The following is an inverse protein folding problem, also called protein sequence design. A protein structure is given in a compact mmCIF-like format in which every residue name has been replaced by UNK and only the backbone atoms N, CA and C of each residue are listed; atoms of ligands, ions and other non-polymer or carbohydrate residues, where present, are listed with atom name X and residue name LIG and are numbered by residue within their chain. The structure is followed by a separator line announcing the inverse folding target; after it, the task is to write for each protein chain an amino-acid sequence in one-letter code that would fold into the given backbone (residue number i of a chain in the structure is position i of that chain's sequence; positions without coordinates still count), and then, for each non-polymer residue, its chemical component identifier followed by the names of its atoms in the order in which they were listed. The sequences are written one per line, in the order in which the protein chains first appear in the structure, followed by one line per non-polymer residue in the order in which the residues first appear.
data_IF_423037322409
#
_entry.id   IF_423037322409
#
_cell.length_a   1.000
_cell.length_b   1.000
_cell.length_c   1.000
_cell.angle_alpha   90.00
_cell.angle_beta   90.00
_cell.angle_gamma   90.00
#
_symmetry.space_group_name_H-M   'P 1'
#
loop_
_entity.id
_entity.type
_entity.pdbx_description
1 polymer ?
#
# COMPACT_ATOMS: atom_id res chain seq x y z
N UNK A 1 24.74 34.30 -22.36
CA UNK A 1 25.35 33.44 -20.74
C UNK A 1 24.46 32.97 -20.24
N UNK A 2 23.49 32.53 -20.39
CA UNK A 2 22.80 31.17 -19.06
C UNK A 2 22.59 30.24 -18.78
N UNK A 3 23.41 29.55 -17.37
CA UNK A 3 23.09 28.31 -17.28
C UNK A 3 22.23 27.20 -17.31
N UNK A 4 22.59 26.35 -18.50
CA UNK A 4 21.99 25.32 -18.52
C UNK A 4 22.27 24.24 -17.50
N UNK A 5 21.95 23.94 -16.03
CA UNK A 5 22.22 23.27 -15.29
C UNK A 5 21.46 21.81 -16.05
N UNK A 6 22.61 21.03 -16.97
CA UNK A 6 22.16 19.82 -16.49
C UNK A 6 21.71 18.74 -15.63
N UNK A 7 20.72 18.08 -15.50
CA UNK A 7 20.31 17.61 -14.83
C UNK A 7 21.05 16.33 -14.77
N UNK A 8 22.42 15.91 -14.64
CA UNK A 8 22.82 14.74 -14.69
C UNK A 8 21.86 13.47 -14.29
N UNK A 9 21.93 12.53 -14.73
CA UNK A 9 20.76 12.23 -15.15
C UNK A 9 22.03 10.69 -14.18
N UNK A 10 21.47 10.55 -12.61
CA UNK A 10 22.29 9.56 -12.04
C UNK A 10 21.79 8.42 -12.34
N UNK A 11 22.12 7.60 -13.36
CA UNK A 11 22.17 6.14 -13.61
C UNK A 11 22.23 4.95 -12.16
N UNK A 12 21.17 4.77 -11.86
CA UNK A 12 20.39 4.14 -10.70
C UNK A 12 21.53 2.73 -10.28
N UNK A 13 22.83 2.55 -9.40
CA UNK A 13 23.51 1.72 -9.49
C UNK A 13 22.62 0.23 -9.43
N UNK A 14 23.04 -0.45 -10.53
CA UNK A 14 21.88 -1.58 -10.89
C UNK A 14 22.45 -2.85 -9.36
N UNK A 15 21.20 -3.60 -8.97
CA UNK A 15 21.04 -4.41 -8.34
C UNK A 15 21.98 -5.61 -8.62
N UNK A 16 23.39 -6.46 -7.94
CA UNK A 16 23.78 -7.38 -8.67
C UNK A 16 23.95 -7.85 -7.29
N UNK A 17 23.90 -9.46 -7.83
CA UNK A 17 24.07 -10.39 -6.95
C UNK A 17 24.89 -10.42 -5.69
N UNK A 18 25.90 -9.94 -6.17
CA UNK A 18 27.27 -9.67 -4.48
C UNK A 18 26.69 -8.72 -3.70
N UNK A 19 25.18 -7.50 -4.28
CA UNK A 19 24.79 -6.40 -3.50
C UNK A 19 24.11 -7.53 -2.31
N UNK A 20 23.12 -7.73 -3.12
CA UNK A 20 21.78 -9.14 -2.89
C UNK A 20 22.54 -10.04 -1.71
N UNK A 21 23.32 -10.71 -2.01
CA UNK A 21 24.46 -11.46 -0.76
C UNK A 21 24.79 -10.59 0.72
N UNK A 22 24.95 -9.01 0.08
CA UNK A 22 25.27 -8.47 1.49
C UNK A 22 24.12 -8.27 2.30
N UNK A 23 23.26 -7.79 1.22
CA UNK A 23 22.23 -7.56 1.82
C UNK A 23 21.35 -8.74 3.08
N UNK A 24 21.34 -10.00 2.10
CA UNK A 24 20.39 -11.16 2.78
C UNK A 24 21.27 -11.32 4.29
N UNK A 25 22.85 -11.25 4.09
CA UNK A 25 23.73 -12.11 5.17
C UNK A 25 23.51 -11.12 6.27
N UNK A 26 24.01 -10.18 5.95
CA UNK A 26 24.58 -9.11 7.01
C UNK A 26 23.13 -7.92 7.36
N UNK A 27 22.25 -7.26 6.83
CA UNK A 27 21.24 -6.73 6.98
C UNK A 27 19.79 -7.13 6.95
N UNK A 28 19.34 -8.35 6.17
CA UNK A 28 18.12 -8.80 6.38
C UNK A 28 17.43 -8.93 7.56
N UNK A 29 16.43 -8.27 8.24
CA UNK A 29 15.74 -8.89 9.60
C UNK A 29 15.08 -10.04 9.78
N UNK A 30 15.69 -11.22 9.38
CA UNK A 30 15.12 -12.48 9.25
C UNK A 30 14.42 -12.68 10.78
N UNK A 31 15.44 -12.32 12.27
CA UNK A 31 14.55 -12.79 12.68
C UNK A 31 13.17 -12.40 13.33
N UNK A 32 13.18 -11.20 13.26
CA UNK A 32 11.95 -10.22 13.63
C UNK A 32 10.74 -10.33 12.19
N UNK A 33 11.16 -10.53 11.02
CA UNK A 33 10.33 -10.62 9.87
C UNK A 33 10.14 -12.32 10.06
N UNK A 34 10.50 -13.52 10.52
CA UNK A 34 10.01 -14.64 10.62
C UNK A 34 9.09 -14.49 12.00
N UNK A 35 9.57 -13.94 13.06
CA UNK A 35 8.78 -13.23 14.64
C UNK A 35 7.42 -12.71 14.35
N UNK A 36 7.18 -11.84 12.90
CA UNK A 36 5.84 -11.32 12.47
C UNK A 36 5.27 -12.88 11.86
N UNK A 37 5.51 -13.24 11.00
CA UNK A 37 5.05 -14.32 10.18
C UNK A 37 4.63 -15.58 11.06
N UNK A 38 4.97 -15.97 12.39
CA UNK A 38 4.57 -16.66 13.00
C UNK A 38 3.46 -16.29 13.57
N UNK A 39 3.51 -15.22 14.14
CA UNK A 39 2.28 -14.31 14.95
C UNK A 39 2.43 -14.93 16.47
N UNK A 40 3.60 -14.82 16.61
CA UNK A 40 4.29 -15.59 18.04
C UNK A 40 5.41 -15.61 17.77
N UNK A 41 6.41 -16.29 19.13
CA UNK A 41 7.41 -17.22 19.01
C UNK A 41 7.67 -18.53 17.79
N UNK A 42 8.45 -18.54 17.02
CA UNK A 42 8.49 -19.20 15.95
C UNK A 42 8.81 -20.65 16.12
N UNK A 43 9.43 -21.17 17.05
CA UNK A 43 10.00 -22.15 18.06
C UNK A 43 8.45 -22.79 18.15
N UNK A 44 7.57 -21.79 18.72
CA UNK A 44 5.85 -22.19 19.48
C UNK A 44 4.63 -22.21 18.50
N UNK A 45 5.11 -21.99 17.33
CA UNK A 45 4.05 -21.43 16.33
C UNK A 45 4.57 -22.91 15.14
N UNK A 46 3.43 -23.61 15.24
CA UNK A 46 3.50 -24.71 13.60
C UNK A 46 2.79 -23.94 12.09
N UNK A 47 3.00 -22.82 12.80
CA UNK A 47 1.93 -22.28 11.41
C UNK A 47 2.80 -21.25 10.46
N UNK A 48 4.21 -21.17 11.28
CA UNK A 48 5.20 -20.39 10.43
C UNK A 48 5.77 -21.71 9.23
N UNK A 49 5.94 -22.64 9.65
CA UNK A 49 5.88 -24.20 8.84
C UNK A 49 5.27 -24.26 7.34
N UNK A 50 3.96 -23.81 7.79
CA UNK A 50 3.05 -24.06 6.82
C UNK A 50 2.96 -23.30 6.23
N UNK A 51 3.58 -21.63 6.43
CA UNK A 51 3.73 -20.53 5.47
C UNK A 51 4.33 -20.77 4.15
N UNK A 52 3.53 -20.63 3.15
CA UNK A 52 4.39 -20.06 1.66
C UNK A 52 4.66 -19.55 1.44
N UNK A 53 6.55 -19.61 1.10
CA UNK A 53 6.63 -18.21 -0.03
C UNK A 53 7.41 -18.64 -0.92
N UNK A 54 7.68 -17.82 -1.75
CA UNK A 54 7.96 -17.66 -3.12
C UNK A 54 9.52 -17.14 -3.46
N UNK A 55 10.39 -17.88 -4.37
CA UNK A 55 11.53 -16.76 -4.51
C UNK A 55 11.70 -16.73 -6.02
N UNK A 56 12.24 -15.65 -6.77
CA UNK A 56 12.54 -15.36 -8.17
C UNK A 56 13.69 -14.81 -7.78
N UNK A 57 14.32 -15.81 -8.84
CA UNK A 57 15.96 -16.04 -8.69
C UNK A 57 16.44 -15.66 -10.15
N UNK A 58 17.48 -15.13 -10.23
CA UNK A 58 18.34 -14.84 -11.43
C UNK A 58 18.00 -15.40 -12.86
N UNK A 59 17.58 -14.98 -14.00
CA UNK A 59 16.80 -15.16 -15.16
C UNK A 59 15.06 -15.53 -15.09
N UNK A 60 14.53 -14.63 -13.81
CA UNK A 60 13.11 -14.88 -13.27
C UNK A 60 12.57 -16.39 -12.96
N UNK A 61 13.63 -17.02 -12.43
CA UNK A 61 13.51 -18.76 -12.62
C UNK A 61 12.56 -18.45 -10.69
N UNK A 62 11.51 -18.89 -11.27
CA UNK A 62 10.35 -18.86 -10.13
C UNK A 62 9.91 -20.14 -9.38
N UNK A 63 10.00 -20.06 -7.95
CA UNK A 63 9.98 -20.74 -6.81
C UNK A 63 8.85 -20.96 -6.14
N UNK A 64 7.57 -21.33 -6.33
CA UNK A 64 6.86 -21.66 -5.29
C UNK A 64 6.63 -22.60 -4.17
N UNK A 65 6.00 -22.46 -3.11
CA UNK A 65 5.77 -23.15 -2.25
C UNK A 65 6.97 -23.58 -1.46
N UNK A 66 7.50 -22.95 -1.26
CA UNK A 66 8.59 -23.07 0.10
C UNK A 66 8.26 -22.53 1.49
N UNK A 67 8.94 -23.21 2.03
CA UNK A 67 8.49 -23.05 3.31
C UNK A 67 9.43 -23.57 4.62
N UNK A 68 9.36 -22.93 5.91
CA UNK A 68 10.36 -23.09 6.40
C UNK A 68 10.35 -23.34 8.08
N UNK A 69 10.74 -24.41 8.43
CA UNK A 69 10.40 -24.49 9.91
C UNK A 69 10.68 -23.43 11.14
N UNK A 70 11.83 -22.97 10.79
CA UNK A 70 12.31 -21.62 11.63
C UNK A 70 13.00 -20.73 10.97
N UNK A 71 13.29 -19.75 12.01
CA UNK A 71 13.84 -18.37 11.09
C UNK A 71 15.46 -19.06 10.71
N UNK A 72 16.38 -19.73 11.13
CA UNK A 72 17.42 -20.42 10.82
C UNK A 72 17.32 -20.85 9.72
N UNK A 73 16.36 -22.09 9.12
CA UNK A 73 16.25 -22.65 8.30
C UNK A 73 16.02 -21.57 6.80
N UNK A 74 15.00 -20.46 6.91
CA UNK A 74 14.89 -19.38 6.59
C UNK A 74 15.89 -18.70 6.40
N UNK A 75 16.81 -18.34 7.08
CA UNK A 75 18.45 -17.33 6.50
C UNK A 75 19.20 -17.71 6.03
N UNK A 76 19.33 -19.26 6.11
CA UNK A 76 20.23 -20.35 5.30
C UNK A 76 20.04 -20.19 4.07
N UNK A 77 18.55 -20.92 3.93
CA UNK A 77 18.35 -20.95 2.09
C UNK A 77 18.14 -19.38 1.82
N UNK A 78 17.61 -18.12 2.50
CA UNK A 78 18.01 -17.03 1.19
C UNK A 78 19.19 -16.41 1.27
N UNK A 79 19.79 -16.77 2.23
CA UNK A 79 21.34 -16.81 1.72
C UNK A 79 22.28 -17.02 0.72
N UNK A 80 21.62 -18.15 0.60
CA UNK A 80 22.14 -19.59 -0.57
C UNK A 80 21.75 -19.37 -1.19
N UNK A 81 19.84 -19.05 -1.77
CA UNK A 81 19.14 -18.86 -2.62
C UNK A 81 19.60 -17.44 -3.64
N UNK A 82 20.34 -16.36 -2.48
CA UNK A 82 19.81 -14.70 -2.63
C UNK A 82 19.43 -14.50 -3.79
N UNK A 83 17.74 -14.46 -3.48
CA UNK A 83 16.39 -14.19 -4.32
C UNK A 83 16.38 -12.94 -4.68
N UNK A 84 16.00 -12.37 -6.33
CA UNK A 84 15.64 -11.02 -6.33
C UNK A 84 14.11 -10.87 -6.24
N UNK A 85 13.50 -11.54 -5.74
CA UNK A 85 12.12 -10.91 -5.47
C UNK A 85 11.53 -12.30 -4.44
N UNK A 86 10.90 -11.66 -3.22
CA UNK A 86 10.26 -12.38 -2.10
C UNK A 86 8.94 -12.52 -2.23
N UNK A 87 8.34 -13.20 -2.05
CA UNK A 87 6.56 -13.08 -2.04
C UNK A 87 6.10 -14.30 -0.80
N UNK A 88 5.25 -13.39 -0.28
CA UNK A 88 4.50 -14.60 0.96
C UNK A 88 3.09 -14.56 0.60
N UNK A 89 2.75 -16.46 0.98
CA UNK A 89 1.48 -16.95 0.73
C UNK A 89 0.79 -17.19 2.23
N UNK A 90 0.08 -18.49 1.71
CA UNK A 90 -1.00 -18.19 2.90
C UNK A 90 -0.21 -19.35 3.85
N UNK A 91 -0.89 -19.50 5.01
CA UNK A 91 -0.39 -20.32 6.13
C UNK A 91 -1.23 -21.93 5.32
N UNK A 92 -0.83 -22.67 4.98
CA UNK A 92 -2.16 -23.87 4.90
C UNK A 92 -1.91 -25.02 5.14
N UNK A 93 -3.13 -25.72 5.29
CA UNK A 93 -3.17 -27.17 6.07
C UNK A 93 -1.77 -28.22 6.28
N UNK A 94 -0.96 -27.94 5.39
CA UNK A 94 0.60 -28.80 5.51
C UNK A 94 1.58 -28.22 5.06
N UNK A 95 2.29 -28.39 5.42
CA UNK A 95 3.88 -27.62 4.65
C UNK A 95 4.35 -27.69 3.43
N UNK A 96 3.93 -26.31 2.89
CA UNK A 96 3.98 -26.33 1.32
C UNK A 96 5.06 -26.97 0.60
N UNK A 97 5.99 -27.20 0.83
CA UNK A 97 7.19 -27.98 0.46
C UNK A 97 6.92 -29.34 0.44
N UNK A 98 5.85 -29.77 0.75
CA UNK A 98 5.50 -31.87 0.92
C UNK A 98 4.27 -31.28 -0.26
N UNK A 99 3.69 -30.08 -0.95
CA UNK A 99 2.70 -30.13 -1.11
C UNK A 99 2.26 -31.50 -2.70
N UNK A 100 3.21 -31.80 -3.27
CA UNK A 100 3.45 -32.71 -4.29
C UNK A 100 2.95 -34.22 -3.59
N UNK A 101 3.38 -34.47 -2.72
CA UNK A 101 2.70 -35.41 -1.73
C UNK A 101 1.22 -35.50 -0.97
N UNK A 102 0.59 -34.75 -1.65
CA UNK A 102 -1.20 -34.62 -1.02
C UNK A 102 -1.87 -34.30 -2.01
N UNK A 103 -3.10 -34.64 -1.23
CA UNK A 103 -4.36 -34.51 -2.45
C UNK A 103 -4.92 -32.80 -2.25
N UNK A 104 -5.85 -32.64 -3.12
CA UNK A 104 -6.11 -31.30 -2.85
C UNK A 104 -6.92 -31.13 -1.69
N UNK A 105 -7.32 -32.02 -1.28
CA UNK A 105 -8.37 -31.79 0.26
C UNK A 105 -7.92 -32.21 1.65
N UNK A 106 -6.51 -32.19 0.97
CA UNK A 106 -5.36 -32.44 2.22
C UNK A 106 -4.41 -31.13 2.47
N UNK A 107 -4.04 -30.15 0.91
CA UNK A 107 -3.45 -29.14 0.92
C UNK A 107 -4.52 -28.13 0.59
N UNK A 108 -4.81 -27.42 1.78
CA UNK A 108 -5.56 -26.08 1.21
C UNK A 108 -5.24 -24.70 1.86
N UNK A 109 -5.31 -23.28 1.85
CA UNK A 109 -4.61 -22.26 2.59
C UNK A 109 -5.72 -22.36 3.93
N UNK A 110 -5.76 -21.98 4.99
CA UNK A 110 -5.99 -21.97 6.54
C UNK A 110 -6.29 -20.49 6.63
N UNK A 111 -5.33 -19.75 6.39
CA UNK A 111 -5.07 -18.18 6.76
C UNK A 111 -4.20 -17.24 6.02
N UNK A 112 -4.71 -16.16 5.73
CA UNK A 112 -3.63 -15.35 4.97
C UNK A 112 -3.86 -14.05 6.02
N UNK A 113 -3.02 -13.01 6.29
CA UNK A 113 -3.35 -11.61 6.12
C UNK A 113 -4.36 -11.02 4.92
N UNK A 114 -5.02 -9.94 5.19
CA UNK A 114 -5.94 -9.42 4.36
C UNK A 114 -5.04 -8.63 4.30
N UNK A 115 -4.80 -8.40 2.52
CA UNK A 115 -3.98 -7.10 1.80
C UNK A 115 -3.71 -6.80 0.69
N UNK A 116 -3.96 -5.10 0.45
CA UNK A 116 -4.22 -4.13 -0.11
C UNK A 116 -2.83 -4.15 -1.09
N UNK A 117 -2.97 -4.15 -2.08
CA UNK A 117 -2.31 -3.63 -3.43
C UNK A 117 -2.51 -2.34 -3.94
N UNK A 118 -1.74 -0.63 -4.10
CA UNK A 118 -1.74 0.02 -4.78
C UNK A 118 -0.93 0.46 -5.47
N UNK A 119 -1.54 0.30 -6.56
CA UNK A 119 -0.30 0.80 -7.97
C UNK A 119 -0.49 2.46 -8.31
N UNK A 120 0.40 3.01 -8.21
CA UNK A 120 0.11 4.40 -9.49
C UNK A 120 0.22 4.67 -10.70
N UNK A 121 -0.17 3.34 -11.05
CA UNK A 121 -0.35 2.57 -13.10
C UNK A 121 -1.63 2.87 -13.00
N UNK A 122 -2.76 2.67 -11.99
CA UNK A 122 -4.00 2.31 -11.50
C UNK A 122 -4.77 4.26 -12.18
N UNK A 123 -3.76 5.09 -12.01
CA UNK A 123 -3.90 6.22 -12.07
C UNK A 123 -3.60 7.22 -13.23
N UNK A 124 -2.68 6.27 -14.23
CA UNK A 124 -2.42 7.12 -15.17
C UNK A 124 -3.65 8.16 -16.01
N UNK A 125 -4.71 7.83 -16.11
CA UNK A 125 -5.61 8.42 -16.65
C UNK A 125 -6.38 9.95 -15.98
N UNK A 126 -5.97 10.05 -14.35
CA UNK A 126 -6.33 11.17 -13.44
C UNK A 126 -4.62 11.86 -13.02
N UNK A 127 -3.89 11.08 -13.57
CA UNK A 127 -2.38 11.86 -13.18
C UNK A 127 -1.92 12.88 -14.24
N UNK A 128 -1.11 13.86 -14.47
CA UNK A 128 -0.23 14.47 -15.75
C UNK A 128 0.97 14.77 -15.32
N UNK A 129 1.48 14.53 -14.54
CA UNK A 129 3.01 14.64 -14.11
C UNK A 129 3.74 13.74 -14.51
N UNK A 130 3.41 12.48 -14.72
CA UNK A 130 4.04 11.55 -14.89
C UNK A 130 3.19 10.17 -15.54
N UNK A 131 3.88 9.23 -16.64
CA UNK A 131 2.97 8.28 -17.16
C UNK A 131 3.72 6.49 -16.41
N UNK A 132 3.11 5.48 -17.07
CA UNK A 132 3.13 4.64 -16.33
C UNK A 132 4.24 4.25 -15.08
N UNK A 133 5.37 4.05 -15.31
CA UNK A 133 6.20 3.46 -14.24
C UNK A 133 6.82 4.40 -13.31
N UNK A 134 6.91 5.85 -13.76
CA UNK A 134 7.71 6.99 -13.34
C UNK A 134 6.62 8.00 -11.84
N UNK A 135 7.16 7.74 -11.17
CA UNK A 135 6.47 8.69 -9.94
C UNK A 135 7.37 9.82 -9.52
N UNK A 136 6.69 11.02 -9.23
CA UNK A 136 7.56 12.36 -7.72
C UNK A 136 6.54 12.72 -7.08
N UNK A 137 6.89 13.63 -6.52
CA UNK A 137 6.11 14.05 -5.57
C UNK A 137 4.81 14.39 -5.58
N UNK A 138 4.64 15.42 -6.68
CA UNK A 138 2.64 15.72 -6.79
C UNK A 138 1.96 14.36 -7.22
N UNK A 139 2.52 13.41 -7.97
CA UNK A 139 1.39 12.38 -7.90
C UNK A 139 1.55 11.60 -6.63
N UNK A 140 2.60 11.67 -5.80
CA UNK A 140 2.19 10.73 -4.70
C UNK A 140 1.45 10.80 -3.71
N UNK A 141 0.64 12.15 -3.75
CA UNK A 141 -0.31 12.52 -2.93
C UNK A 141 -1.53 11.69 -3.41
N UNK A 142 -1.26 10.84 -4.31
CA UNK A 142 -2.48 10.03 -4.34
C UNK A 142 -2.49 8.39 -3.57
N UNK A 143 -1.07 8.51 -3.57
CA UNK A 143 -0.99 7.22 -2.57
C UNK A 143 -1.14 8.04 -1.14
N UNK A 144 -1.00 8.89 -0.86
CA UNK A 144 -1.53 9.67 0.92
C UNK A 144 -2.81 9.83 0.60
N UNK A 145 -3.33 9.49 -0.08
CA UNK A 145 -4.74 9.62 0.06
C UNK A 145 -5.16 8.46 0.27
N UNK A 146 -5.24 7.64 -0.76
CA UNK A 146 -5.10 6.09 -0.29
C UNK A 146 -4.88 5.48 0.90
N UNK A 147 -3.56 5.63 1.04
CA UNK A 147 -3.46 4.95 2.10
C UNK A 147 -3.92 5.59 3.56
N UNK A 148 -3.86 7.02 3.71
CA UNK A 148 -5.33 7.50 4.66
C UNK A 148 -6.58 7.19 4.96
N UNK A 149 -7.24 6.95 3.42
CA UNK A 149 -8.87 6.67 3.63
C UNK A 149 -8.70 5.03 3.64
N UNK A 150 -8.01 4.33 3.34
CA UNK A 150 -7.99 2.72 3.85
C UNK A 150 -7.26 2.28 5.47
N UNK A 151 -6.32 3.11 5.82
CA UNK A 151 -6.25 2.82 6.87
C UNK A 151 -7.10 3.20 7.83
N UNK A 152 -7.53 4.57 7.54
CA UNK A 152 -9.17 4.83 8.90
C UNK A 152 -10.25 3.76 8.35
N UNK A 153 -10.35 3.44 7.32
CA UNK A 153 -11.58 2.66 7.17
C UNK A 153 -11.36 1.39 7.85
N UNK A 154 -9.96 0.57 7.53
CA UNK A 154 -9.56 -0.49 8.64
C UNK A 154 -9.55 -0.21 9.70
N UNK A 155 -9.21 0.77 10.62
CA UNK A 155 -9.17 1.30 11.58
C UNK A 155 -11.06 1.31 12.50
N UNK A 156 -11.26 2.53 11.81
CA UNK A 156 -12.55 2.97 12.42
C UNK A 156 -13.64 2.12 12.19
N UNK A 157 -13.94 1.75 10.81
CA UNK A 157 -15.42 1.19 10.11
C UNK A 157 -15.02 -0.78 10.60
N UNK A 158 -14.01 -0.91 10.32
CA UNK A 158 -13.95 -2.66 10.69
C UNK A 158 -13.07 -3.00 11.79
N UNK A 159 -12.34 -2.11 12.75
CA UNK A 159 -11.96 -2.50 13.99
C UNK A 159 -10.48 -3.40 14.02
N UNK A 160 -10.03 -3.06 12.75
CA UNK A 160 -8.79 -3.70 12.72
C UNK A 160 -7.34 -3.26 13.36
N UNK A 161 -6.64 -3.70 14.56
CA UNK A 161 -5.62 -3.18 14.61
C UNK A 161 -4.28 -3.54 14.45
N UNK A 162 -3.89 -4.23 13.96
CA UNK A 162 -2.66 -4.47 13.24
C UNK A 162 -1.72 -4.07 11.33
N UNK A 163 -2.35 -3.40 11.63
CA UNK A 163 -2.07 -2.38 10.06
C UNK A 163 -0.83 -2.28 9.87
N UNK A 164 0.17 -2.99 8.65
CA UNK A 164 1.28 -2.90 8.29
C UNK A 164 1.41 -2.14 7.18
N UNK A 165 1.72 -1.01 6.78
CA UNK A 165 1.77 -0.23 5.42
C UNK A 165 3.49 -0.04 5.10
N UNK A 166 3.53 -0.97 3.94
CA UNK A 166 4.83 -0.92 3.47
C UNK A 166 5.28 -0.15 2.25
N UNK A 167 6.27 0.39 1.35
CA UNK A 167 6.39 0.66 0.25
C UNK A 167 6.85 -0.13 -0.78
N UNK A 168 6.04 0.10 -1.90
CA UNK A 168 6.50 -1.48 -2.84
C UNK A 168 8.09 -1.65 -3.22
N UNK A 169 8.56 -0.24 -2.85
CA UNK A 169 10.00 -0.06 -3.68
C UNK A 169 10.68 0.34 -4.83
N UNK A 170 9.06 0.97 -5.66
CA UNK A 170 8.66 1.84 -6.63
C UNK A 170 7.78 2.54 -6.43
N UNK A 171 6.59 2.16 -7.18
CA UNK A 171 5.84 3.49 -6.94
C UNK A 171 4.34 2.99 -6.25
N UNK A 172 4.39 1.99 -5.45
CA UNK A 172 2.90 1.72 -4.73
C UNK A 172 3.37 1.35 -3.62
N UNK A 173 2.03 1.35 -2.54
CA UNK A 173 1.72 0.88 -1.38
C UNK A 173 1.00 -0.21 -1.23
N UNK A 174 1.39 -1.40 -0.22
CA UNK A 174 1.08 -2.48 0.10
C UNK A 174 0.60 -2.05 1.91
N UNK A 175 -0.75 -2.40 1.96
CA UNK A 175 -1.27 -2.58 3.62
C UNK A 175 -1.38 -3.93 4.05
N UNK A 176 -1.18 -4.55 4.77
CA UNK A 176 -0.78 -5.77 5.98
C UNK A 176 -1.67 -5.95 6.78
N UNK A 177 -3.05 -6.70 6.91
CA UNK A 177 -3.50 -6.19 8.02
C UNK A 177 -3.65 -7.89 8.60
N UNK A 178 -2.92 -7.82 10.05
CA UNK A 178 -2.14 -9.38 10.66
C UNK A 178 -3.22 -9.27 11.95
N UNK A 179 -4.44 -8.77 11.86
CA UNK A 179 -5.21 -9.39 12.77
C UNK A 179 -5.89 -10.97 12.70
N UNK A 180 -5.59 -11.74 14.20
CA UNK A 180 -6.43 -12.92 13.58
C UNK A 180 -7.64 -13.16 12.97
N UNK A 181 -8.88 -12.38 13.59
CA UNK A 181 -10.31 -12.06 12.56
C UNK A 181 -10.19 -11.78 10.85
N UNK A 182 -8.81 -10.73 10.53
CA UNK A 182 -8.91 -10.47 9.60
C UNK A 182 -8.02 -11.71 8.50
N UNK A 183 -7.45 -12.69 9.16
CA UNK A 183 -6.55 -13.53 8.55
C UNK A 183 -7.15 -14.63 8.09
N UNK A 184 -8.38 -14.58 8.94
CA UNK A 184 -9.13 -15.95 8.85
C UNK A 184 -10.58 -15.71 7.98
N UNK A 185 -10.49 -14.61 7.75
CA UNK A 185 -11.75 -14.45 6.44
C UNK A 185 -11.78 -15.01 5.35
N UNK A 186 -13.11 -15.49 4.67
CA UNK A 186 -13.09 -16.05 3.77
C UNK A 186 -12.74 -15.29 2.76
N UNK A 187 -12.93 -16.10 1.38
CA UNK A 187 -13.26 -15.44 0.30
C UNK A 187 -14.06 -14.23 -0.17
N UNK A 188 -15.04 -14.74 0.03
CA UNK A 188 -16.55 -13.80 -0.05
C UNK A 188 -16.23 -12.47 1.08
N UNK A 189 -16.35 -12.83 2.47
CA UNK A 189 -16.12 -11.80 3.23
C UNK A 189 -14.87 -10.78 2.91
N UNK A 190 -13.75 -11.46 2.05
CA UNK A 190 -12.59 -10.33 1.32
C UNK A 190 -13.24 -9.29 0.57
N UNK A 191 -14.18 -10.30 0.01
CA UNK A 191 -14.63 -9.56 -1.15
C UNK A 191 -15.85 -8.07 -0.99
N UNK A 192 -16.60 -8.81 0.41
CA UNK A 192 -17.49 -7.43 0.78
C UNK A 192 -16.49 -6.37 1.31
N UNK A 193 -15.45 -6.60 1.87
CA UNK A 193 -14.36 -4.96 2.40
C UNK A 193 -14.35 -4.80 0.93
N UNK A 194 -13.59 -5.21 -0.26
CA UNK A 194 -13.14 -4.50 -1.29
C UNK A 194 -14.24 -3.50 -1.91
N UNK A 195 -15.66 -4.59 -1.81
CA UNK A 195 -16.65 -3.93 -2.35
C UNK A 195 -16.87 -2.06 -1.55
N UNK A 196 -16.86 -2.58 -0.13
CA UNK A 196 -17.57 -1.31 1.04
C UNK A 196 -16.20 -0.25 0.68
N UNK A 197 -15.01 -0.38 0.42
CA UNK A 197 -13.91 0.38 -0.16
C UNK A 197 -14.21 0.94 -1.17
N UNK A 198 -14.28 -0.21 -2.35
CA UNK A 198 -14.51 0.36 -3.54
C UNK A 198 -15.66 1.55 -4.35
N UNK A 199 -15.19 2.73 -4.76
CA UNK A 199 -15.81 3.87 -5.18
C UNK A 199 -16.10 3.80 -6.47
N UNK A 200 -15.11 3.09 -7.49
CA UNK A 200 -14.44 3.38 -9.03
C UNK A 200 -14.88 2.16 -9.46
N UNK A 201 -16.54 1.79 -10.35
CA UNK A 201 -17.25 1.14 -10.41
C UNK A 201 -17.52 0.56 -11.89
N UNK A 202 -16.74 1.15 -12.73
CA UNK A 202 -16.75 1.12 -14.25
C UNK A 202 -15.83 0.88 -15.03
N UNK A 203 -15.35 0.01 -15.93
CA UNK A 203 -14.23 0.76 -17.02
C UNK A 203 -13.65 1.54 -16.93
N UNK A 204 -12.30 1.92 -17.95
CA UNK A 204 -11.63 2.68 -17.86
C UNK A 204 -12.11 3.88 -19.43
N UNK A 205 -13.31 2.83 -20.05
CA UNK A 205 -13.98 3.78 -20.54
C UNK A 205 -15.09 3.67 -20.94
N UNK A 206 -15.45 3.81 -19.41
CA UNK A 206 -17.09 3.98 -19.27
C UNK A 206 -16.61 6.09 -19.03
N UNK A 207 -17.37 6.88 -18.92
CA UNK A 207 -17.77 8.63 -19.31
C UNK A 207 -17.79 8.51 -17.55
N UNK A 208 -18.41 7.84 -17.13
CA UNK A 208 -18.74 8.42 -15.46
C UNK A 208 -18.27 6.85 -14.79
N UNK A 209 -17.55 7.32 -13.95
CA UNK A 209 -16.68 5.84 -13.33
C UNK A 209 -17.46 5.83 -11.43
N UNK A 210 -17.46 6.75 -11.22
CA UNK A 210 -18.18 7.33 -9.82
C UNK A 210 -19.46 7.60 -9.74
N UNK A 211 -20.45 7.07 -9.11
CA UNK A 211 -21.46 7.18 -8.53
C UNK A 211 -22.45 7.48 -7.27
N UNK A 212 -22.77 8.93 -6.79
CA UNK A 212 -23.01 8.64 -5.45
C UNK A 212 -23.83 9.24 -5.40
N UNK A 213 -24.92 8.46 -3.97
CA UNK A 213 -25.74 8.77 -3.40
C UNK A 213 -26.31 10.02 -2.06
N UNK A 214 -27.36 10.34 -2.01
CA UNK A 214 -27.82 11.24 -0.72
C UNK A 214 -28.56 10.69 -0.16
N UNK A 215 -28.47 10.73 1.03
CA UNK A 215 -27.27 11.24 1.85
C UNK A 215 -26.08 10.25 1.53
N UNK A 216 -24.73 10.83 1.72
CA UNK A 216 -23.67 10.04 1.53
C UNK A 216 -23.18 9.55 2.92
N UNK A 217 -22.62 7.73 2.30
CA UNK A 217 -22.29 7.10 3.14
C UNK A 217 -21.43 7.78 4.25
N UNK A 218 -21.42 7.43 5.06
CA UNK A 218 -20.36 7.73 6.54
C UNK A 218 -19.08 7.76 6.32
N UNK A 219 -18.67 6.43 5.57
CA UNK A 219 -17.48 6.15 5.49
C UNK A 219 -16.78 7.63 4.39
N UNK A 220 -17.57 7.06 3.35
CA UNK A 220 -17.46 8.66 2.26
C UNK A 220 -17.57 9.91 2.34
N UNK A 221 -17.92 10.42 3.42
CA UNK A 221 -17.71 11.52 4.24
C UNK A 221 -16.41 11.78 5.01
N UNK A 222 -16.15 10.83 5.67
CA UNK A 222 -14.65 10.80 5.88
C UNK A 222 -13.41 10.92 4.93
N UNK A 223 -13.87 10.36 3.59
CA UNK A 223 -12.85 10.15 3.05
C UNK A 223 -13.07 11.15 2.09
N UNK A 224 -13.79 12.26 1.91
CA UNK A 224 -14.35 13.55 0.86
C UNK A 224 -13.26 14.35 2.21
N UNK A 225 -13.59 14.50 3.31
CA UNK A 225 -12.59 15.08 4.47
C UNK A 225 -11.31 15.22 4.16
N UNK A 226 -11.01 14.30 4.14
CA UNK A 226 -9.30 13.83 3.57
C UNK A 226 -8.95 14.19 2.40
N UNK A 227 -9.74 14.41 1.32
CA UNK A 227 -9.51 14.74 -0.04
C UNK A 227 -9.70 16.39 0.02
N UNK A 228 -10.48 16.60 0.26
CA UNK A 228 -10.73 18.33 0.32
C UNK A 228 -9.78 19.13 0.96
N UNK A 229 -9.00 18.16 1.80
CA UNK A 229 -7.80 19.29 2.75
C UNK A 229 -6.47 19.41 1.31
N UNK A 230 -6.30 18.85 0.70
CA UNK A 230 -5.48 18.75 -0.26
C UNK A 230 -5.55 19.16 -1.60
N UNK A 231 -6.92 18.79 -2.15
CA UNK A 231 -7.40 18.91 -3.55
C UNK A 231 -6.77 19.38 -4.68
N UNK A 232 -7.43 20.51 -4.04
CA UNK A 232 -7.15 22.58 -4.74
C UNK A 232 -5.40 22.55 -4.90
N UNK A 233 -5.07 21.90 -3.92
CA UNK A 233 -3.37 22.06 -4.07
C UNK A 233 -3.15 20.61 -5.10
N UNK A 234 -3.40 19.76 -5.04
CA UNK A 234 -3.27 18.56 -5.73
C UNK A 234 -3.59 18.46 -7.16
N UNK A 235 -4.54 18.91 -7.34
CA UNK A 235 -5.43 18.50 -8.47
C UNK A 235 -5.54 20.33 -9.55
N UNK A 236 -5.61 20.84 -9.15
CA UNK A 236 -5.68 22.44 -9.64
C UNK A 236 -3.94 22.75 -9.74
N UNK A 237 -3.32 23.13 -8.64
CA UNK A 237 -1.86 23.27 -8.65
C UNK A 237 -0.75 22.20 -8.92
N UNK A 238 -0.72 21.61 -8.96
CA UNK A 238 0.37 20.27 -9.07
C UNK A 238 -0.12 19.45 -10.43
N UNK A 239 -1.41 19.20 -10.77
CA UNK A 239 -2.09 18.41 -11.69
C UNK A 239 -2.14 19.25 -12.94
N UNK A 240 -2.47 20.51 -12.42
CA UNK A 240 -3.16 21.37 -13.23
C UNK A 240 -4.60 20.92 -14.25
N UNK A 241 -5.16 20.06 -13.33
CA UNK A 241 -6.79 19.07 -14.13
C UNK A 241 -7.39 19.51 -14.72
N UNK A 242 -7.68 20.72 -15.31
CA UNK A 242 -8.25 21.84 -16.23
C UNK A 242 -7.50 22.53 -16.80
N UNK A 243 -6.43 22.27 -16.88
CA UNK A 243 -5.36 23.33 -18.00
C UNK A 243 -5.41 23.32 -19.28
N UNK A 244 -5.81 22.54 -19.79
CA UNK A 244 -5.68 21.97 -21.40
C UNK A 244 -7.49 21.43 -21.93
N UNK A 245 -7.16 21.87 -22.80
CA UNK A 245 -8.73 21.59 -23.91
C UNK A 245 -8.62 20.15 -23.75
N UNK A 246 -7.74 18.75 -23.90
CA UNK A 246 -7.86 17.80 -23.60
C UNK A 246 -8.50 17.42 -21.62
N UNK A 247 -7.66 18.02 -21.32
CA UNK A 247 -7.76 17.79 -20.28
C UNK A 247 -9.58 17.94 -19.52
N UNK A 248 -9.79 19.56 -19.66
CA UNK A 248 -10.86 19.90 -20.08
C UNK A 248 -12.40 18.66 -20.47
N UNK A 249 -11.88 17.95 -21.85
CA UNK A 249 -12.74 17.38 -22.31
C UNK A 249 -13.08 15.98 -21.63
N UNK A 250 -12.14 15.30 -20.65
CA UNK A 250 -11.95 14.43 -19.52
C UNK A 250 -12.97 14.80 -18.68
N UNK A 251 -12.97 15.97 -18.39
CA UNK A 251 -13.83 16.39 -16.66
C UNK A 251 -15.09 16.65 -17.15
N UNK A 252 -15.78 17.20 -18.66
CA UNK A 252 -16.88 17.29 -19.06
C UNK A 252 -17.69 16.21 -19.13
N UNK A 253 -16.63 15.13 -19.20
CA UNK A 253 -17.37 13.38 -19.61
C UNK A 253 -18.24 13.30 -18.22
N UNK A 254 -17.62 13.90 -17.13
CA UNK A 254 -18.18 13.29 -15.62
C UNK A 254 -19.23 13.96 -15.26
N UNK A 255 -19.63 15.46 -15.94
CA UNK A 255 -20.66 16.21 -15.85
C UNK A 255 -21.78 15.67 -16.65
N UNK A 256 -23.18 15.36 -15.90
CA UNK A 256 -24.26 14.93 -16.72
C UNK A 256 -25.01 15.72 -17.49
N UNK A 257 -24.86 16.81 -16.95
CA UNK A 257 -25.90 17.99 -17.51
C UNK A 257 -25.57 19.33 -18.22
N UNK A 258 -26.45 19.09 -19.51
CA UNK A 258 -26.39 20.04 -20.64
C UNK A 258 -26.22 21.78 -20.08
N UNK A 259 -26.74 21.88 -19.26
CA UNK A 259 -26.78 23.79 -18.91
C UNK A 259 -25.17 23.35 -17.84
N UNK A 260 -24.58 22.68 -16.89
CA UNK A 260 -23.59 22.82 -17.00
C UNK A 260 -22.25 22.78 -17.46
N UNK A 261 -22.73 21.87 -18.89
CA UNK A 261 -21.67 22.09 -20.10
C UNK A 261 -21.95 23.10 -21.19
N UNK A 262 -23.02 23.60 -20.89
CA UNK A 262 -23.10 25.19 -21.63
C UNK A 262 -22.35 25.97 -20.88
N UNK A 263 -22.42 25.94 -19.46
CA UNK A 263 -21.74 26.90 -18.54
C UNK A 263 -19.79 26.52 -18.48
N UNK A 264 -19.83 25.50 -18.36
CA UNK A 264 -18.34 25.51 -18.59
C UNK A 264 -17.76 25.81 -19.97
N UNK A 265 -18.56 25.33 -20.99
CA UNK A 265 -18.23 26.02 -22.66
C UNK A 265 -18.30 27.43 -22.60
N UNK A 266 -18.93 28.13 -21.84
CA UNK A 266 -18.64 29.89 -21.62
C UNK A 266 -17.78 30.18 -20.89
N UNK A 267 -17.15 29.30 -19.63
CA UNK A 267 -15.81 29.04 -19.32
C UNK A 267 -14.66 28.97 -20.61
N UNK A 268 -14.58 28.16 -20.61
CA UNK A 268 -13.78 27.96 -22.14
C UNK A 268 -13.58 29.12 -23.04
N UNK A 269 -14.73 29.52 -23.36
CA UNK A 269 -14.52 31.31 -24.13
C UNK A 269 -14.20 32.05 -23.01
N UNK A 270 -14.46 32.37 -22.32
CA UNK A 270 -14.14 33.43 -21.64
C UNK A 270 -12.96 33.56 -21.18
N UNK A 271 -12.01 32.23 -21.31
CA UNK A 271 -10.75 31.74 -21.16
C UNK A 271 -9.95 31.98 -22.01
N UNK A 272 -10.47 31.50 -23.03
CA UNK A 272 -9.45 31.28 -24.13
C UNK A 272 -8.21 31.90 -24.46
N UNK A 273 -8.29 33.32 -24.63
CA UNK A 273 -7.03 33.99 -24.51
C UNK A 273 -6.50 34.30 -23.61
N UNK A 274 -6.53 33.96 -22.60
CA UNK A 274 -5.85 33.75 -21.24
C UNK A 274 -4.81 32.79 -21.55
N UNK A 275 -3.88 33.04 -21.29
CA UNK A 275 -2.54 32.48 -21.52
C UNK A 275 -2.48 31.22 -20.29
N UNK A 276 -2.68 32.01 -19.16
CA UNK A 276 -3.33 30.96 -17.93
C UNK A 276 -4.41 31.36 -16.85
N UNK A 277 -5.24 30.14 -17.52
CA UNK A 277 -6.22 30.35 -16.45
C UNK A 277 -5.94 29.07 -15.48
N UNK A 278 -5.41 29.26 -14.02
CA UNK A 278 -5.11 28.04 -13.47
C UNK A 278 -6.26 27.02 -13.10
N UNK A 279 -6.36 26.08 -13.04
CA UNK A 279 -7.39 25.14 -12.94
C UNK A 279 -7.96 25.56 -11.49
N UNK A 280 -7.07 25.95 -10.77
CA UNK A 280 -7.99 26.54 -9.61
C UNK A 280 -9.11 27.88 -10.21
N UNK A 281 -9.09 28.54 -10.95
CA UNK A 281 -10.04 29.54 -11.07
C UNK A 281 -11.13 28.78 -12.05
N UNK A 282 -10.68 28.31 -12.80
CA UNK A 282 -12.03 27.38 -13.47
C UNK A 282 -12.59 25.81 -12.61
N UNK A 283 -12.01 25.42 -12.10
CA UNK A 283 -12.44 24.79 -10.35
C UNK A 283 -13.49 26.08 -9.59
N UNK A 284 -13.03 26.91 -8.99
CA UNK A 284 -13.83 27.52 -8.11
C UNK A 284 -15.20 28.06 -8.83
N UNK A 285 -14.66 28.39 -10.03
CA UNK A 285 -16.38 28.93 -10.88
C UNK A 285 -17.21 27.89 -11.02
N UNK A 286 -16.79 26.52 -11.24
CA UNK A 286 -17.11 25.31 -11.27
C UNK A 286 -18.35 24.71 -10.18
N UNK A 287 -16.99 25.00 -9.08
CA UNK A 287 -17.76 24.51 -7.85
C UNK A 287 -19.38 25.69 -7.36
N UNK A 288 -18.60 27.06 -6.75
CA UNK A 288 -19.55 28.46 -7.07
C UNK A 288 -20.96 28.28 -8.54
N UNK A 289 -20.71 27.56 -9.49
CA UNK A 289 -22.00 27.72 -10.15
C UNK A 289 -22.70 26.48 -10.14
N UNK A 290 -22.54 25.23 -9.31
CA UNK A 290 -22.74 23.98 -9.03
C UNK A 290 -23.68 24.38 -8.14
N UNK A 291 -23.26 25.08 -6.70
CA UNK A 291 -23.83 25.52 -5.54
C UNK A 291 -24.76 26.23 -5.91
N UNK A 292 -25.13 27.12 -7.11
CA UNK A 292 -26.49 27.79 -7.47
C UNK A 292 -27.14 27.28 -8.07
N UNK A 293 -26.97 26.13 -8.79
CA UNK A 293 -27.90 25.19 -9.57
C UNK A 293 -28.56 24.68 -8.05
N UNK A 294 -27.76 24.01 -7.19
CA UNK A 294 -28.43 23.47 -5.90
C UNK A 294 -29.63 24.05 -5.25
N UNK A 295 -29.18 25.41 -5.07
CA UNK A 295 -30.07 26.21 -4.75
C UNK A 295 -31.19 26.93 -5.37
N UNK A 296 -30.53 27.09 -6.65
CA UNK A 296 -32.11 27.84 -7.67
C UNK A 296 -33.23 26.31 -7.98
N UNK A 297 -32.33 24.58 -8.03
CA UNK A 297 -33.47 24.04 -7.98
C UNK A 297 -34.35 23.98 -7.40
N UNK A 298 -36.03 23.67 -7.58
CA UNK A 298 -37.15 23.51 -6.88
C UNK A 298 -37.20 22.60 -6.06
N UNK A 299 -38.05 22.11 -4.90
CA UNK A 299 -38.09 21.10 -4.14
C UNK A 299 -38.85 19.69 -5.19
N UNK A 300 -39.46 20.35 -6.46
CA UNK A 300 -40.19 19.34 -7.26
C UNK A 300 -39.52 18.46 -8.13
N UNK A 301 -37.95 18.59 -8.40
CA UNK A 301 -37.09 17.92 -9.26
C UNK A 301 -35.67 17.20 -8.21
N UNK A 302 -36.35 16.52 -7.24
CA UNK A 302 -35.58 16.15 -6.00
C UNK A 302 -34.35 15.00 -6.68
N UNK A 303 -34.08 14.59 -7.87
CA UNK A 303 -33.06 13.54 -8.49
C UNK A 303 -32.20 14.50 -9.19
N UNK A 304 -32.39 15.88 -9.61
CA UNK A 304 -31.32 16.95 -10.29
C UNK A 304 -31.03 17.43 -9.06
N UNK A 305 -31.74 17.50 -8.00
CA UNK A 305 -31.25 18.31 -6.65
C UNK A 305 -29.97 17.47 -6.22
N UNK A 306 -30.06 15.81 -6.05
CA UNK A 306 -29.24 14.88 -5.43
C UNK A 306 -28.22 14.90 -6.14
N UNK A 307 -28.17 14.74 -7.70
CA UNK A 307 -27.17 14.89 -8.72
C UNK A 307 -26.01 15.92 -8.63
N UNK A 308 -26.40 16.92 -8.56
CA UNK A 308 -26.05 18.72 -8.20
C UNK A 308 -25.39 18.20 -7.00
N UNK A 309 -25.70 18.16 -6.02
CA UNK A 309 -24.98 17.75 -4.70
C UNK A 309 -23.93 16.77 -4.35
N UNK A 310 -24.00 15.51 -5.37
CA UNK A 310 -22.92 14.52 -5.15
C UNK A 310 -22.38 15.40 -6.30
N UNK A 311 -21.91 16.32 -7.04
CA UNK A 311 -21.28 15.96 -8.36
C UNK A 311 -19.72 16.71 -8.01
N UNK A 312 -19.19 17.23 -7.01
CA UNK A 312 -17.93 17.72 -6.59
C UNK A 312 -17.77 16.43 -6.34
N UNK A 313 -18.19 15.50 -5.38
CA UNK A 313 -17.60 15.00 -4.37
C UNK A 313 -17.41 13.44 -6.02
N UNK A 314 -18.10 13.55 -5.99
CA UNK A 314 -17.90 12.30 -7.26
C UNK A 314 -16.53 12.61 -8.46
N UNK A 315 -16.20 13.93 -8.68
CA UNK A 315 -15.25 14.07 -9.23
C UNK A 315 -13.97 14.00 -9.02
N UNK A 316 -14.29 14.63 -7.03
CA UNK A 316 -12.81 14.66 -6.52
C UNK A 316 -12.64 12.88 -6.09
N UNK A 317 -13.44 12.05 -5.98
CA UNK A 317 -12.89 11.01 -6.41
C UNK A 317 -12.67 10.33 -7.00
N UNK A 318 -13.27 10.72 -8.91
CA UNK A 318 -12.54 9.79 -9.48
C UNK A 318 -11.22 10.03 -9.83
N UNK A 319 -10.58 11.40 -9.35
CA UNK A 319 -9.12 11.96 -9.44
C UNK A 319 -8.28 11.47 -8.38
N UNK A 320 -9.07 11.33 -7.35
CA UNK A 320 -7.78 11.03 -5.79
C UNK A 320 -8.31 9.64 -5.09
N UNK A 321 -9.87 9.48 -4.97
CA UNK A 321 -10.08 8.26 -4.50
C UNK A 321 -9.38 6.71 -4.63
N UNK A 322 -8.74 6.42 -3.59
CA UNK A 322 -8.29 4.70 -3.86
C UNK A 322 -8.46 3.85 -4.70
N UNK A 323 -7.74 3.45 -6.18
CA UNK A 323 -8.02 2.07 -6.91
C UNK A 323 -7.19 0.97 -6.40
N UNK A 324 -8.11 0.06 -5.97
CA UNK A 324 -7.51 -1.16 -5.57
C UNK A 324 -7.12 -2.24 -6.44
N UNK A 325 -6.63 -3.08 -6.53
CA UNK A 325 -6.10 -4.12 -7.13
C UNK A 325 -7.38 -5.83 -5.82
N UNK A 326 -8.31 -5.55 -6.88
CA UNK A 326 -9.17 -6.09 -6.14
C UNK A 326 -8.70 -7.99 -5.66
N UNK A 327 -8.12 -8.63 -6.81
CA UNK A 327 -7.85 -9.82 -6.79
C UNK A 327 -6.28 -10.21 -5.84
N UNK A 328 -5.99 -9.31 -5.49
CA UNK A 328 -4.74 -9.37 -4.69
C UNK A 328 -5.60 -9.48 -3.22
N UNK A 329 -6.48 -8.89 -2.89
CA UNK A 329 -7.09 -9.13 -1.68
C UNK A 329 -8.20 -10.13 -1.59
N UNK A 330 -8.70 -10.22 -2.19
CA UNK A 330 -9.45 -11.63 -2.53
C UNK A 330 -9.35 -13.11 -2.38
N UNK A 331 -7.91 -13.54 -3.06
CA UNK A 331 -7.58 -14.98 -2.78
C UNK A 331 -7.24 -15.29 -1.74
N UNK A 332 -7.23 -16.35 -1.65
CA UNK A 332 -6.32 -16.50 0.09
C UNK A 332 -4.91 -17.32 -0.35
N UNK A 333 -4.89 -17.48 -1.87
CA UNK A 333 -3.92 -18.27 -2.94
C UNK A 333 -2.85 -16.99 -3.28
N UNK A 334 -3.38 -15.93 -2.91
CA UNK A 334 -2.25 -14.58 -3.76
C UNK A 334 -1.21 -14.67 -2.79
N UNK A 335 0.17 -14.28 -3.56
CA UNK A 335 0.96 -14.21 -2.75
C UNK A 335 1.42 -12.64 -2.99
N UNK A 336 1.84 -12.09 -2.32
CA UNK A 336 2.14 -10.60 -2.47
C UNK A 336 3.90 -10.16 -2.02
N UNK A 337 4.19 -9.45 -2.37
CA UNK A 337 5.78 -8.80 -2.34
C UNK A 337 6.53 -8.68 -1.10
N UNK A 338 7.31 -9.40 -0.14
CA UNK A 338 7.21 -8.98 1.07
C UNK A 338 8.31 -7.72 1.74
N UNK A 339 7.87 -7.03 3.24
CA UNK A 339 8.39 -6.28 3.13
C UNK A 339 9.70 -6.96 3.54
N UNK A 340 11.06 -5.59 3.49
CA UNK A 340 12.40 -5.63 2.78
C UNK A 340 13.00 -6.13 2.20
N UNK A 341 11.83 -6.66 0.66
CA UNK A 341 12.84 -6.99 -0.36
C UNK A 341 13.13 -5.87 -0.98
N UNK A 342 14.16 -5.61 -1.80
CA UNK A 342 14.84 -4.98 -2.70
C UNK A 342 14.21 -5.08 -3.95
N UNK A 343 13.93 -3.73 -4.43
CA UNK A 343 13.11 -3.69 -5.97
C UNK A 343 13.98 -3.63 -7.36
N UNK A 344 14.52 -4.62 -7.76
CA UNK A 344 15.21 -4.75 -8.96
C UNK A 344 15.69 -4.05 -9.75
N UNK A 345 15.05 -2.88 -9.92
CA UNK A 345 14.91 -1.97 -10.93
C UNK A 345 15.57 -0.70 -10.26
N UNK A 346 14.83 -0.70 -9.26
CA UNK A 346 15.64 1.03 -8.41
C UNK A 346 16.78 0.80 -7.19
N UNK A 347 16.86 -0.23 -6.73
CA UNK A 347 17.56 -0.98 -5.77
C UNK A 347 16.96 -0.59 -4.44
N UNK A 348 15.93 -0.11 -4.03
CA UNK A 348 15.12 0.70 -3.37
C UNK A 348 14.43 -0.32 -1.86
N UNK A 349 14.60 -0.59 -0.69
CA UNK A 349 14.00 -1.54 -0.06
C UNK A 349 12.56 -1.15 0.14
N UNK A 350 11.39 -2.21 0.43
CA UNK A 350 10.53 -2.25 0.59
C UNK A 350 10.18 -1.96 2.38
N UNK A 351 10.25 -1.00 2.35
CA UNK A 351 10.30 -0.70 3.76
C UNK A 351 9.02 0.07 4.29
N UNK A 352 8.75 -0.13 5.73
CA UNK A 352 7.28 0.15 6.21
C UNK A 352 7.25 1.11 6.68
N UNK A 353 6.42 2.34 6.26
CA UNK A 353 5.67 3.30 6.70
C UNK A 353 4.95 3.52 8.03
N UNK A 354 5.34 4.51 8.69
CA UNK A 354 4.79 4.92 10.33
C UNK A 354 2.97 5.22 10.20
N UNK A 355 2.21 4.43 10.98
CA UNK A 355 1.03 5.16 10.92
C UNK A 355 1.09 6.82 11.01
N UNK A 356 1.75 7.44 11.66
CA UNK A 356 1.66 8.92 11.80
C UNK A 356 2.39 9.53 10.41
N UNK A 357 3.40 9.11 9.49
CA UNK A 357 3.50 9.20 8.84
C UNK A 357 3.07 9.00 7.30
N UNK A 358 1.93 8.38 7.28
CA UNK A 358 0.86 8.08 5.97
C UNK A 358 0.57 9.45 5.73
N UNK A 359 -0.05 10.22 6.17
CA UNK A 359 -0.21 12.02 5.02
C UNK A 359 1.18 12.55 4.70
N UNK A 360 2.26 12.10 5.02
CA UNK A 360 3.28 12.67 4.69
C UNK A 360 4.32 12.56 4.07
N UNK A 361 4.38 11.11 4.13
CA UNK A 361 5.23 10.23 3.13
C UNK A 361 5.53 10.38 2.02
N UNK A 362 6.23 11.08 1.50
CA UNK A 362 6.64 10.46 0.28
C UNK A 362 8.09 9.73 -0.27
N UNK A 363 8.14 8.70 -1.20
CA UNK A 363 9.44 7.92 -1.96
C UNK A 363 10.45 8.93 -2.66
N UNK A 364 9.89 9.97 -3.10
CA UNK A 364 10.90 11.14 -3.73
C UNK A 364 11.51 11.65 -3.62
N UNK A 365 11.55 12.04 -2.06
CA UNK A 365 12.15 13.06 -1.08
C UNK A 365 13.55 12.46 -0.58
N UNK A 366 15.01 13.00 -1.00
CA UNK A 366 16.07 12.47 -0.62
C UNK A 366 16.05 12.18 0.73
N UNK A 367 16.71 10.77 0.93
CA UNK A 367 16.88 9.88 2.07
C UNK A 367 15.50 9.51 2.76
N UNK A 368 14.70 9.45 1.88
CA UNK A 368 13.23 8.65 2.49
C UNK A 368 13.61 7.47 2.48
N UNK A 369 14.00 6.78 1.02
CA UNK A 369 14.03 5.26 1.10
C UNK A 369 15.30 4.65 0.60
N UNK A 370 16.42 4.08 2.00
CA UNK A 370 17.40 3.63 1.85
C UNK A 370 17.42 2.88 0.54
N UNK A 371 18.37 2.75 -0.19
CA UNK A 371 18.91 1.90 -1.42
C UNK A 371 19.85 0.91 -1.32
N UNK A 372 19.88 -0.18 -1.51
CA UNK A 372 20.81 -1.74 -1.72
C UNK A 372 22.37 -1.05 -1.82
N UNK A 373 23.08 -0.13 -2.51
CA UNK A 373 23.98 0.39 -2.36
C UNK A 373 24.88 0.93 -1.40
N UNK A 374 23.71 2.06 -1.09
CA UNK A 374 24.27 2.69 -0.23
C UNK A 374 24.36 1.95 1.45
N UNK A 375 23.33 1.02 1.52
CA UNK A 375 23.56 0.20 2.59
C UNK A 375 24.54 -1.04 3.23
N UNK A 376 24.66 -0.84 1.38
CA UNK A 376 26.15 -2.29 1.03
C UNK A 376 27.04 -1.01 1.85
N UNK A 377 27.56 -0.12 1.18
CA UNK A 377 28.53 0.83 1.28
C UNK A 377 28.47 1.33 3.13
N UNK A 378 28.29 1.41 3.86
CA UNK A 378 27.22 1.67 5.24
C UNK A 378 28.44 0.42 5.93
N UNK A 379 27.74 -0.97 5.23
CA UNK A 379 27.87 -2.39 5.98
C UNK A 379 29.83 -2.58 5.76
N UNK A 380 29.93 -2.01 4.52
CA UNK A 380 31.31 -2.83 4.43
C UNK A 380 32.49 -1.53 5.32
N UNK A 381 31.85 -0.37 5.26
CA UNK A 381 32.73 0.57 6.30
C UNK A 381 32.57 0.07 7.75
N UNK A 382 32.16 -0.68 8.35
CA UNK A 382 32.18 -1.29 9.58
C UNK A 382 33.21 -2.03 9.63
N UNK A 383 33.57 -2.42 11.08
CA UNK A 383 34.56 -3.24 11.13
C UNK A 383 34.10 -4.70 11.05
N UNK A 384 35.09 -5.62 10.29
CA UNK A 384 34.87 -6.95 10.34
C UNK A 384 34.74 -7.25 11.56
N UNK A 385 33.68 -7.96 11.96
CA UNK A 385 33.82 -8.32 13.13
C UNK A 385 34.27 -9.85 13.39
N UNK A 386 35.32 -10.00 14.08
CA UNK A 386 35.86 -11.18 13.98
C UNK A 386 34.88 -12.33 14.22
N UNK A 387 34.74 -13.28 13.25
CA UNK A 387 34.41 -14.45 12.92
C UNK A 387 34.67 -15.22 14.18
N UNK A 388 34.62 -15.12 15.87
CA UNK A 388 34.65 -16.13 16.58
C UNK A 388 33.59 -17.09 16.29
N UNK A 389 34.16 -17.93 16.07
CA UNK A 389 33.46 -19.29 16.08
C UNK A 389 34.25 -20.17 17.67
N UNK A 390 33.50 -19.96 18.78
CA UNK A 390 33.51 -19.98 20.26
C UNK A 390 32.17 -20.61 20.72
N UNK A 391 32.09 -22.10 21.00
CA UNK A 391 30.90 -22.02 22.06
C UNK A 391 29.60 -22.02 21.58
N UNK A 392 28.69 -22.74 20.85
CA UNK A 392 27.73 -23.20 20.84
C UNK A 392 26.53 -22.51 21.58
N UNK A 393 26.25 -21.18 21.85
CA UNK A 393 25.80 -20.78 22.43
C UNK A 393 24.87 -19.47 21.22
N UNK A 394 24.32 -19.51 20.64
CA UNK A 394 23.93 -18.61 19.55
C UNK A 394 23.28 -17.07 20.38
N UNK A 395 24.23 -16.15 20.57
CA UNK A 395 24.15 -14.43 21.00
C UNK A 395 23.83 -14.19 19.97
N UNK A 396 22.44 -13.82 19.67
CA UNK A 396 21.75 -13.54 18.34
C UNK A 396 22.55 -11.99 17.95
N UNK A 397 23.30 -12.61 17.34
CA UNK A 397 24.48 -11.37 16.60
C UNK A 397 23.80 -10.31 16.21
N UNK A 398 23.90 -8.98 16.97
CA UNK A 398 23.64 -7.92 16.45
C UNK A 398 23.77 -7.78 15.01
N UNK A 399 22.58 -8.01 14.11
CA UNK A 399 22.82 -7.46 12.70
C UNK A 399 23.39 -6.36 12.61
N UNK A 400 23.83 -6.11 11.39
CA UNK A 400 24.67 -4.48 10.78
C UNK A 400 23.82 -3.50 10.71
N UNK A 401 22.39 -4.15 10.37
CA UNK A 401 20.98 -3.20 9.91
C UNK A 401 20.85 -1.84 11.35
N UNK A 402 21.52 -2.29 12.27
CA UNK A 402 21.68 -1.39 13.37
C UNK A 402 22.02 0.04 13.06
N UNK A 403 23.85 -0.23 12.74
CA UNK A 403 24.36 0.92 12.04
C UNK A 403 24.17 1.41 10.29
N UNK A 404 22.72 1.11 10.30
CA UNK A 404 22.31 1.83 8.32
C UNK A 404 21.59 2.72 8.58
N UNK A 405 21.04 3.21 7.72
CA UNK A 405 19.67 4.06 7.48
C UNK A 405 18.26 2.92 7.70
N UNK A 406 19.12 1.47 7.43
CA UNK A 406 17.48 1.09 7.28
C UNK A 406 16.76 0.87 9.18
N UNK A 407 17.33 0.77 9.77
CA UNK A 407 17.18 1.15 11.31
C UNK A 407 16.03 1.39 12.06
N UNK A 408 15.60 2.65 11.54
CA UNK A 408 14.12 3.15 11.86
C UNK A 408 13.23 2.32 11.29
N UNK A 409 13.35 2.18 10.15
CA UNK A 409 12.15 1.04 9.43
C UNK A 409 12.47 0.33 10.26
N UNK A 410 13.08 -0.62 10.59
CA UNK A 410 12.81 -1.88 11.36
C UNK A 410 12.68 -1.86 12.84
N UNK A 411 12.69 -0.41 13.16
CA UNK A 411 12.15 -0.01 14.75
C UNK A 411 10.95 0.21 14.26
N UNK A 412 10.41 0.34 13.62
CA UNK A 412 8.75 0.69 13.10
C UNK A 412 8.10 -0.87 13.26
N UNK A 413 8.88 -1.37 12.33
CA UNK A 413 8.43 -3.29 12.09
C UNK A 413 8.35 -3.73 12.96
N UNK A 414 9.52 -3.18 14.23
CA UNK A 414 9.50 -4.45 15.75
C UNK A 414 8.16 -3.94 16.49
N UNK A 415 8.23 -2.14 16.72
CA UNK A 415 7.47 -1.84 17.24
C UNK A 415 5.84 -2.66 16.89
N UNK A 416 5.16 -2.71 15.88
CA UNK A 416 4.36 -3.81 15.21
C UNK A 416 4.54 -4.79 15.25
N UNK A 417 5.12 -5.55 15.55
CA UNK A 417 5.41 -7.43 15.98
C UNK A 417 5.20 -7.59 17.50
N UNK A 418 6.19 -6.27 18.22
CA UNK A 418 5.71 -6.61 19.30
C UNK A 418 4.44 -6.40 20.01
N UNK A 419 3.46 -5.13 19.30
CA UNK A 419 1.94 -5.12 19.48
C UNK A 419 1.30 -6.09 19.40
N UNK A 420 1.37 -6.68 17.58
CA UNK A 420 0.49 -8.28 17.63
C UNK A 420 0.93 -8.99 18.58
N UNK A 421 1.62 -9.36 19.71
CA UNK A 421 2.11 -10.39 19.94
C UNK A 421 1.49 -10.09 22.14
N UNK A 422 1.50 -8.49 22.01
CA UNK A 422 1.11 -8.29 23.84
C UNK A 422 -0.55 -8.50 23.38
N UNK A 423 -1.31 -8.01 22.34
CA UNK A 423 -2.78 -7.91 22.07
C UNK A 423 -2.89 -9.64 22.68
N UNK A 424 -2.46 -10.48 22.15
CA UNK A 424 -2.61 -12.33 21.97
C UNK A 424 -2.56 -12.54 23.11
N UNK A 425 -1.37 -12.16 24.09
CA UNK A 425 -1.11 -13.11 25.46
C UNK A 425 -2.50 -12.00 25.75
N UNK A 426 -2.95 -10.95 26.19
CA UNK A 426 -4.12 -10.19 26.81
C UNK A 426 -5.04 -10.93 26.19
N UNK A 427 -5.66 -11.63 25.55
CA UNK A 427 -6.38 -12.14 24.45
C UNK A 427 -6.90 -13.85 25.43
N UNK A 428 -5.33 -14.44 25.29
CA UNK A 428 -5.39 -15.53 25.85
C UNK A 428 -5.62 -15.79 27.60
N UNK A 429 -4.94 -14.43 28.37
CA UNK A 429 -5.43 -14.48 29.23
C UNK A 429 -7.08 -13.97 29.33
N UNK A 430 -7.65 -13.55 28.73
CA UNK A 430 -9.54 -13.11 29.14
C UNK A 430 -9.90 -14.12 28.64
N UNK A 431 -9.50 -15.18 27.51
CA UNK A 431 -9.94 -16.23 27.64
C UNK A 431 -10.13 -17.47 28.59
N UNK A 432 -8.45 -17.77 29.43
CA UNK A 432 -8.28 -18.65 30.60
C UNK A 432 -9.08 -18.17 31.52
N UNK A 433 -9.12 -16.76 31.74
CA UNK A 433 -10.33 -16.09 32.72
C UNK A 433 -11.67 -16.69 32.87
N UNK A 434 -12.17 -16.18 32.00
CA UNK A 434 -13.28 -16.29 31.38
C UNK A 434 -13.72 -18.15 31.52
N UNK A 435 -12.94 -18.60 31.08
CA UNK A 435 -13.38 -20.40 31.39
C UNK A 435 -13.32 -21.16 32.56
N UNK A 436 -12.13 -20.44 33.39
CA UNK A 436 -12.04 -19.95 34.91
C UNK A 436 -13.68 -19.95 35.87
N UNK A 437 -14.09 -18.55 34.84
CA UNK A 437 -15.27 -18.38 35.63
C UNK A 437 -16.48 -19.35 35.49
N UNK A 438 -16.39 -19.90 34.21
CA UNK A 438 -17.28 -21.33 34.14
C UNK A 438 -17.01 -22.65 34.20
N UNK A 439 -15.79 -22.92 34.69
CA UNK A 439 -15.57 -24.54 35.22
C UNK A 439 -16.02 -24.50 37.16
N UNK A 440 -16.44 -22.86 37.37
CA UNK A 440 -17.20 -22.74 39.09
C UNK A 440 -15.78 -23.50 39.53
N UNK A 441 -14.29 -22.97 39.29
CA UNK A 441 -13.26 -23.41 40.48
C UNK A 441 -13.11 -22.09 41.07
N UNK A 442 -13.55 -22.02 42.13
CA UNK A 442 -13.87 -20.53 43.40
C UNK A 442 -12.95 -20.76 44.48
#
# INVERSE_FOLDING_TARGET
MSNEEKQQDTQEAPVTPWNLAIYYRRIFPSHIYCKWLAYGEPAACPQFSQREFSFTLENDVYRRYLSFSNHIEFEKELIKMCPEKIDIGAVYSAKPKDHKMLSTAQFYPIERELVFDIDMTDYDDVRFCCRGAEICSKCWTLMRFAMQIIDRVLHEDFGFEHRLWIYSGRRGVHCWVSDQTARELQSSTRQAIVEHITVINAGKDSSKRVTLYTPLHPSLQHAREIILTEFDGYACLEQDFLGDDQRIERFLRLVPDDNILFYIFKIRIQYKNKLASLSTERWAAFKQHTEGMINSVTATNKFRKAAYTTLIDEIMFEYCYPRLDANVTKGMNHLLKSPFSIHPKTGRVSIPIAPDALPYFDPCKEGSVPKLSELCQQVEQLPKQNEDIENGKTNIKQKDFNQTALKPFIDIFSRFVQRSQTSKQDETLAKSDFNTMLSGEI
#
